data_IF_237182116558
#
_entry.id   IF_237182116558
#
_cell.length_a   1.000
_cell.length_b   1.000
_cell.length_c   1.000
_cell.angle_alpha   90.00
_cell.angle_beta   90.00
_cell.angle_gamma   90.00
#
_symmetry.space_group_name_H-M   'P 1'
#
loop_
_entity.id
_entity.type
_entity.pdbx_description
1 polymer ?
#
# COMPACT_ATOMS: atom_id res chain seq x y z
N UNK A 1 -1.44 -8.58 51.44
CA UNK A 1 -2.51 -7.46 50.28
C UNK A 1 -1.62 -8.19 48.95
N UNK A 2 -2.06 -8.71 48.24
CA UNK A 2 -1.07 -9.48 46.97
C UNK A 2 -1.72 -8.26 45.79
N UNK A 3 -1.15 -7.63 45.33
CA UNK A 3 -0.93 -6.68 44.10
C UNK A 3 -0.95 -7.61 42.82
N UNK A 4 -2.41 -8.29 42.81
CA UNK A 4 -2.22 -8.92 41.17
C UNK A 4 -2.18 -7.73 40.13
N UNK A 5 -0.57 -8.04 39.88
CA UNK A 5 0.02 -7.24 38.31
C UNK A 5 -0.80 -7.95 37.23
N UNK A 6 -2.09 -7.59 36.68
CA UNK A 6 -1.90 -8.42 35.45
C UNK A 6 -1.48 -7.51 34.29
N UNK A 7 -0.53 -8.35 33.60
CA UNK A 7 0.40 -8.26 32.48
C UNK A 7 -0.50 -8.88 31.43
N UNK A 8 -1.33 -8.01 31.12
CA UNK A 8 -2.04 -8.30 29.84
C UNK A 8 -1.04 -7.53 28.68
N UNK A 9 0.10 -8.24 28.28
CA UNK A 9 0.50 -8.30 26.78
C UNK A 9 -0.42 -8.51 25.62
N UNK A 10 -0.86 -6.46 25.38
CA UNK A 10 -1.78 -6.48 24.32
C UNK A 10 -0.65 -6.76 23.65
N UNK A 11 -1.01 -8.54 22.61
CA UNK A 11 -0.01 -8.74 21.66
C UNK A 11 -0.69 -7.83 20.31
N UNK A 12 0.23 -7.28 20.14
CA UNK A 12 -0.31 -6.21 18.86
C UNK A 12 -0.68 -6.86 17.26
N UNK A 13 -1.41 -7.06 17.49
CA UNK A 13 -2.37 -7.69 16.28
C UNK A 13 -2.45 -6.50 15.24
N UNK A 14 -1.99 -6.61 14.49
CA UNK A 14 -2.36 -5.73 12.43
C UNK A 14 -3.84 -6.03 12.36
N UNK A 15 -4.64 -4.99 12.61
CA UNK A 15 -6.06 -5.49 11.69
C UNK A 15 -6.21 -4.21 10.68
N UNK A 16 -7.40 -4.22 10.40
CA UNK A 16 -7.05 -3.72 8.62
C UNK A 16 -7.40 -1.90 9.05
N UNK A 17 -7.99 -1.42 9.69
CA UNK A 17 -7.83 -0.46 10.56
C UNK A 17 -6.09 0.53 10.40
N UNK A 18 -5.45 -0.87 11.41
CA UNK A 18 -4.34 -0.07 11.04
C UNK A 18 -3.64 -0.41 10.25
N UNK A 19 -3.78 -1.31 9.16
CA UNK A 19 -2.75 -1.53 7.93
C UNK A 19 -3.33 -0.10 6.92
N UNK A 20 -4.70 -0.34 6.93
CA UNK A 20 -5.25 1.51 6.31
C UNK A 20 -5.00 2.45 6.59
N UNK A 21 -4.30 3.04 8.12
CA UNK A 21 -3.85 4.03 8.79
C UNK A 21 -2.74 4.21 8.38
N UNK A 22 -1.75 3.03 8.04
CA UNK A 22 -0.57 3.33 7.72
C UNK A 22 -0.04 3.47 5.79
N UNK A 23 -1.13 2.79 5.39
CA UNK A 23 -1.23 3.26 3.86
C UNK A 23 -1.34 4.38 3.90
N UNK A 24 -2.08 5.38 4.48
CA UNK A 24 -2.41 7.02 4.14
C UNK A 24 -1.83 7.13 4.45
N UNK A 25 -1.15 7.00 6.05
CA UNK A 25 0.74 7.88 5.83
C UNK A 25 1.71 7.63 5.32
N UNK A 26 1.67 6.24 4.51
CA UNK A 26 3.10 6.37 3.40
C UNK A 26 2.36 7.05 2.45
N UNK A 27 0.60 7.34 1.77
CA UNK A 27 0.48 7.77 0.90
C UNK A 27 0.71 9.54 0.87
N UNK A 28 0.50 9.89 1.93
CA UNK A 28 1.27 11.18 2.09
C UNK A 28 2.13 11.44 2.30
N UNK A 29 3.04 10.47 2.48
CA UNK A 29 4.77 10.92 1.97
C UNK A 29 5.39 10.66 0.85
N UNK A 30 4.68 9.88 0.55
CA UNK A 30 5.23 9.73 -1.19
C UNK A 30 4.55 10.93 -2.23
N UNK A 31 3.16 11.26 -1.87
CA UNK A 31 3.16 12.55 -2.68
C UNK A 31 3.82 13.78 -1.84
N UNK A 32 4.42 13.91 -0.62
CA UNK A 32 5.03 15.01 -0.18
C UNK A 32 6.57 14.92 -0.51
N UNK A 33 6.90 13.84 -1.02
CA UNK A 33 8.66 13.53 -1.73
C UNK A 33 8.28 13.56 -3.19
N UNK A 34 7.37 13.61 -3.83
CA UNK A 34 6.81 13.48 -5.31
C UNK A 34 6.95 15.22 -5.58
N UNK A 35 6.21 15.86 -5.05
CA UNK A 35 6.61 17.17 -5.59
C UNK A 35 7.69 17.81 -5.66
N UNK A 36 9.03 17.12 -5.21
CA UNK A 36 10.00 17.78 -4.80
C UNK A 36 11.09 16.93 -6.01
N UNK A 37 10.29 16.22 -6.74
CA UNK A 37 11.17 15.67 -8.18
C UNK A 37 11.26 16.80 -8.55
N UNK A 38 10.42 17.89 -9.22
CA UNK A 38 11.16 18.73 -10.01
C UNK A 38 12.26 19.71 -9.72
N UNK A 39 13.11 18.91 -10.89
CA UNK A 39 14.54 19.87 -10.62
C UNK A 39 15.70 18.91 -10.91
N UNK A 40 15.80 17.28 -9.86
CA UNK A 40 16.86 17.04 -10.28
C UNK A 40 17.12 15.44 -10.56
N UNK A 41 15.59 14.66 -10.66
CA UNK A 41 15.05 13.02 -10.37
C UNK A 41 15.55 12.69 -9.63
N UNK A 42 15.96 13.05 -8.34
CA UNK A 42 16.27 12.86 -7.05
C UNK A 42 15.27 12.75 -6.47
N UNK A 43 15.16 11.92 -5.33
CA UNK A 43 13.96 11.00 -4.96
C UNK A 43 12.88 10.10 -5.82
N UNK A 44 13.22 10.09 -6.68
CA UNK A 44 12.47 8.89 -7.63
C UNK A 44 12.27 7.76 -7.49
N UNK A 45 13.33 6.85 -7.03
CA UNK A 45 12.93 5.51 -6.28
C UNK A 45 12.68 5.45 -4.75
N UNK A 46 12.96 6.31 -4.00
CA UNK A 46 12.16 6.39 -3.02
C UNK A 46 11.08 6.75 -3.14
N UNK A 47 10.41 7.96 -3.86
CA UNK A 47 8.69 7.91 -4.19
C UNK A 47 8.15 6.43 -4.42
N UNK A 48 8.93 5.59 -5.83
CA UNK A 48 7.89 4.65 -5.81
C UNK A 48 8.41 3.50 -4.81
N UNK A 49 9.14 3.38 -4.05
CA UNK A 49 8.76 2.76 -2.70
C UNK A 49 7.70 2.96 -1.27
N UNK A 50 7.69 4.65 -1.50
CA UNK A 50 6.63 4.66 -0.83
C UNK A 50 5.13 4.33 -0.88
N UNK A 51 5.18 4.61 -2.62
CA UNK A 51 3.72 4.06 -3.17
C UNK A 51 3.66 2.64 -3.08
N UNK A 52 4.87 1.60 -3.05
CA UNK A 52 4.39 0.12 -3.20
C UNK A 52 4.73 -0.13 -1.57
N UNK A 53 4.84 0.78 -0.72
CA UNK A 53 4.26 0.33 0.43
C UNK A 53 2.78 0.86 1.03
N UNK A 54 2.86 1.85 0.27
CA UNK A 54 0.81 2.09 0.32
C UNK A 54 0.06 1.17 -0.38
N UNK A 55 0.55 1.17 -1.67
CA UNK A 55 -0.43 -0.01 -2.52
C UNK A 55 -0.19 -1.57 -1.56
N UNK A 56 0.87 -2.03 -1.12
CA UNK A 56 1.16 -3.25 -0.23
C UNK A 56 -0.27 -3.29 1.03
N UNK A 57 -0.09 -2.29 1.92
CA UNK A 57 -0.67 -2.04 3.35
C UNK A 57 -1.92 -1.97 3.03
N UNK A 58 -2.92 -1.05 1.66
CA UNK A 58 -4.18 -1.01 1.80
C UNK A 58 -4.67 -2.28 1.65
N UNK A 59 -4.26 -3.27 0.63
CA UNK A 59 -4.36 -4.13 -0.50
C UNK A 59 -4.73 -5.03 0.60
N UNK A 60 -3.57 -5.17 1.80
CA UNK A 60 -3.92 -6.09 2.60
C UNK A 60 -4.68 -6.14 3.62
N UNK A 61 -4.84 -4.70 3.72
CA UNK A 61 -6.28 -4.09 4.75
C UNK A 61 -7.39 -4.58 4.22
N UNK A 62 -8.07 -4.56 3.01
CA UNK A 62 -8.59 -4.82 1.74
C UNK A 62 -8.94 -6.92 2.05
N UNK A 63 -8.24 -7.58 2.13
CA UNK A 63 -7.67 -8.85 2.22
C UNK A 63 -8.06 -8.94 3.38
N UNK A 64 -7.85 -8.51 4.30
CA UNK A 64 -7.85 -8.83 6.19
C UNK A 64 -9.29 -8.80 6.04
N UNK A 65 -10.15 -7.77 6.06
CA UNK A 65 -11.84 -7.83 5.98
C UNK A 65 -12.39 -8.78 4.98
N UNK A 66 -11.87 -9.45 4.03
CA UNK A 66 -12.30 -10.07 3.43
C UNK A 66 -12.12 -11.62 3.74
N UNK A 67 -11.23 -11.50 5.22
CA UNK A 67 -11.50 -12.70 5.81
C UNK A 67 -9.79 -13.73 5.86
N UNK A 68 -8.89 -13.00 4.89
CA UNK A 68 -7.56 -13.18 5.02
C UNK A 68 -6.73 -13.25 6.04
N UNK A 69 -6.29 -14.66 6.43
CA UNK A 69 -5.33 -14.61 7.87
C UNK A 69 -4.13 -14.04 8.03
N UNK A 70 -3.71 -13.48 8.61
CA UNK A 70 -2.18 -12.57 8.57
C UNK A 70 -1.06 -13.70 8.62
N UNK A 71 -1.10 -14.96 8.61
CA UNK A 71 0.05 -15.81 8.16
C UNK A 71 0.20 -16.00 6.42
N UNK A 72 -0.92 -15.96 5.98
CA UNK A 72 -1.53 -15.59 4.49
C UNK A 72 -0.74 -14.75 4.16
N UNK A 73 -0.89 -13.34 4.55
CA UNK A 73 -0.22 -12.19 4.60
C UNK A 73 1.04 -12.12 3.99
N UNK A 74 1.61 -12.78 4.79
CA UNK A 74 3.53 -12.78 4.82
C UNK A 74 3.70 -13.37 3.37
N UNK A 75 3.08 -14.18 2.95
CA UNK A 75 3.07 -15.05 1.67
C UNK A 75 3.23 -13.42 0.73
N UNK A 76 2.43 -12.87 1.02
CA UNK A 76 2.00 -11.67 -0.04
C UNK A 76 3.36 -10.67 -0.03
N UNK A 77 3.61 -10.42 0.72
CA UNK A 77 4.78 -8.96 1.11
C UNK A 77 5.69 -8.57 0.11
N UNK A 78 5.48 -7.62 -0.21
CA UNK A 78 6.45 -7.24 -1.27
C UNK A 78 6.24 -7.97 -2.58
N UNK A 79 5.32 -8.85 -3.19
CA UNK A 79 4.42 -8.98 -4.29
C UNK A 79 3.17 -8.02 -4.45
N UNK A 80 3.30 -6.90 -5.34
CA UNK A 80 2.14 -5.98 -5.18
C UNK A 80 0.79 -7.20 -6.65
N UNK A 81 1.69 -7.39 -7.50
CA UNK A 81 0.81 -8.16 -8.77
C UNK A 81 0.15 -9.02 -7.89
N UNK A 82 0.77 -10.17 -7.17
CA UNK A 82 0.42 -11.23 -6.65
C UNK A 82 -1.35 -10.87 -5.79
N UNK A 83 -0.87 -9.93 -5.08
CA UNK A 83 -1.58 -8.94 -3.85
C UNK A 83 -2.74 -8.65 -4.33
N UNK A 84 -2.22 -7.80 -5.59
CA UNK A 84 -3.55 -7.41 -6.31
C UNK A 84 -4.81 -7.85 -7.29
N UNK A 85 -4.22 -9.22 -8.02
CA UNK A 85 -5.10 -10.42 -8.66
C UNK A 85 -5.87 -10.43 -7.58
N UNK A 86 -4.87 -11.51 -6.22
CA UNK A 86 -5.79 -12.25 -5.21
C UNK A 86 -7.34 -10.80 -4.85
N UNK A 87 -6.67 -9.87 -4.14
CA UNK A 87 -7.83 -8.89 -4.34
C UNK A 87 -8.68 -8.32 -4.89
N UNK A 88 -9.09 -8.59 -6.47
CA UNK A 88 -9.51 -8.61 -7.48
C UNK A 88 -10.51 -9.95 -7.81
N UNK A 89 -9.41 -11.40 -7.65
CA UNK A 89 -10.66 -12.10 -7.14
C UNK A 89 -11.53 -12.04 -6.18
N UNK A 90 -11.13 -11.43 -4.87
CA UNK A 90 -11.85 -10.94 -3.56
C UNK A 90 -12.61 -10.26 -3.79
N UNK A 91 -13.18 -9.47 -4.95
CA UNK A 91 -14.07 -8.33 -5.43
C UNK A 91 -13.74 -6.85 -5.17
N UNK A 92 -12.16 -6.59 -5.33
CA UNK A 92 -11.67 -5.30 -5.09
C UNK A 92 -12.45 -4.39 -5.97
N UNK A 93 -13.08 -4.69 -7.01
CA UNK A 93 -13.74 -4.26 -7.89
C UNK A 93 -15.47 -3.88 -7.43
N UNK A 94 -15.68 -3.86 -6.25
CA UNK A 94 -17.01 -3.62 -5.98
C UNK A 94 -16.92 -2.33 -5.16
N UNK A 95 -15.31 -2.24 -4.96
CA UNK A 95 -15.46 -0.91 -3.75
C UNK A 95 -14.83 0.00 -4.23
N UNK A 96 -13.18 -0.62 -5.16
CA UNK A 96 -12.59 0.78 -6.36
C UNK A 96 -12.70 -0.13 -7.63
N UNK A 97 -12.59 0.97 -8.13
CA UNK A 97 -12.29 0.40 -9.85
C UNK A 97 -10.82 1.05 -9.95
N UNK A 98 -10.06 0.24 -10.40
CA UNK A 98 -8.83 0.68 -10.56
C UNK A 98 -8.64 0.79 -12.54
N UNK A 99 -8.49 1.57 -13.28
CA UNK A 99 -8.26 2.03 -14.91
C UNK A 99 -7.14 0.83 -15.35
N UNK A 100 -7.17 -0.33 -16.68
CA UNK A 100 -6.25 -0.79 -17.19
C UNK A 100 -4.76 0.03 -17.01
N UNK A 101 -4.45 1.24 -16.82
CA UNK A 101 -2.68 1.95 -17.21
C UNK A 101 -2.63 1.98 -15.37
N UNK A 102 -3.26 2.37 -14.52
CA UNK A 102 -2.99 1.74 -13.02
C UNK A 102 -2.71 0.40 -12.74
N UNK A 103 -3.45 -0.61 -13.56
CA UNK A 103 -3.02 -1.86 -13.47
C UNK A 103 -1.76 -2.09 -13.79
N UNK A 104 -1.36 -2.00 -15.08
CA UNK A 104 0.03 -2.08 -15.71
C UNK A 104 0.48 -1.33 -14.80
N UNK A 105 0.65 -0.34 -14.50
CA UNK A 105 1.81 0.62 -13.56
C UNK A 105 2.02 -0.54 -12.48
N UNK A 106 0.94 -0.79 -11.66
CA UNK A 106 1.34 -1.66 -10.11
C UNK A 106 2.03 -2.96 -10.75
N UNK A 107 1.66 -3.41 -11.74
CA UNK A 107 1.92 -4.87 -12.12
C UNK A 107 4.23 -4.63 -12.74
N UNK A 108 4.04 -3.35 -13.29
CA UNK A 108 5.89 -2.80 -13.36
C UNK A 108 6.34 -2.91 -12.46
N UNK A 109 5.67 -1.60 -11.17
CA UNK A 109 6.35 -1.36 -9.72
C UNK A 109 6.58 -2.74 -9.02
N UNK A 110 5.49 -3.70 -9.47
CA UNK A 110 6.02 -5.32 -8.70
C UNK A 110 6.87 -5.68 -8.96
N UNK A 111 7.50 -5.51 -10.24
CA UNK A 111 8.86 -6.27 -10.43
C UNK A 111 10.04 -5.78 -9.93
N UNK A 112 10.21 -4.57 -9.58
CA UNK A 112 11.27 -3.81 -9.16
C UNK A 112 11.27 -3.75 -7.62
N UNK A 113 9.96 -3.98 -7.01
CA UNK A 113 9.56 -3.80 -5.70
C UNK A 113 9.81 -5.11 -4.74
N UNK A 114 9.76 -6.27 -5.38
CA UNK A 114 9.67 -7.62 -5.51
C UNK A 114 11.21 -7.25 -5.05
N UNK A 115 12.07 -7.63 -6.23
CA UNK A 115 13.31 -7.65 -5.99
C UNK A 115 14.01 -6.41 -5.19
N UNK A 116 14.00 -5.68 -4.51
CA UNK A 116 14.24 -4.82 -3.29
C UNK A 116 14.99 -3.86 -4.58
N UNK A 117 15.13 -3.61 -6.01
CA UNK A 117 15.76 -2.71 -6.48
C UNK A 117 15.75 -1.27 -6.50
N UNK A 118 14.70 -1.19 -5.48
CA UNK A 118 13.83 0.62 -5.15
C UNK A 118 14.87 0.80 -3.88
N UNK A 119 15.70 -0.33 -3.22
CA UNK A 119 16.84 0.08 -2.39
C UNK A 119 17.99 -0.17 -2.14
N UNK A 120 18.23 -1.10 -3.26
CA UNK A 120 19.56 -1.54 -3.77
C UNK A 120 19.97 -1.15 -5.29
N UNK A 121 21.18 -0.41 -5.14
CA UNK A 121 22.11 -0.25 -6.75
C UNK A 121 21.79 -1.40 -7.16
N UNK A 122 21.03 -1.70 -8.74
CA UNK A 122 21.21 -2.75 -9.32
C UNK A 122 21.17 -1.92 -11.04
N UNK A 123 22.51 -2.96 -11.44
CA UNK A 123 22.97 -1.89 -13.31
C UNK A 123 22.26 -3.08 -13.74
N UNK A 124 22.22 -1.73 -15.26
CA UNK A 124 21.28 -2.64 -16.19
C UNK A 124 20.20 -1.93 -16.45
N UNK A 125 19.69 -1.70 -18.01
CA UNK A 125 18.35 -1.13 -17.90
C UNK A 125 17.54 -1.68 -17.22
N UNK A 126 16.45 -0.94 -16.54
CA UNK A 126 15.04 -1.23 -15.67
C UNK A 126 14.06 -0.47 -16.16
N UNK A 127 12.98 -0.68 -16.47
CA UNK A 127 11.37 -0.57 -16.20
C UNK A 127 10.74 0.40 -15.55
N UNK A 128 10.36 1.56 -15.60
CA UNK A 128 9.97 2.08 -14.32
C UNK A 128 8.23 2.51 -14.85
N UNK A 129 7.72 2.10 -13.56
CA UNK A 129 5.97 2.81 -13.78
C UNK A 129 6.29 4.04 -14.16
N UNK A 130 4.77 4.97 -15.11
CA UNK A 130 4.87 6.09 -14.69
C UNK A 130 4.28 6.37 -13.94
N UNK A 131 4.81 7.71 -12.71
CA UNK A 131 4.59 8.16 -11.19
C UNK A 131 3.15 8.63 -11.18
N UNK A 132 2.27 9.18 -12.30
CA UNK A 132 1.20 9.55 -12.33
C UNK A 132 -0.18 8.36 -12.06
N UNK A 133 0.30 7.33 -12.70
CA UNK A 133 -0.85 6.59 -12.82
C UNK A 133 -0.60 5.24 -11.37
N UNK A 134 1.09 5.43 -10.65
CA UNK A 134 1.07 4.62 -9.62
C UNK A 134 0.59 5.44 -8.39
N UNK A 135 0.51 7.01 -8.37
CA UNK A 135 -0.17 7.95 -8.10
C UNK A 135 -1.31 7.74 -6.95
N UNK A 136 -1.81 7.65 -8.64
CA UNK A 136 -3.63 7.71 -8.85
C UNK A 136 -4.03 6.54 -8.04
N UNK A 137 -3.30 5.23 -8.73
CA UNK A 137 -4.02 3.95 -8.46
C UNK A 137 -3.67 3.98 -6.73
N UNK A 138 -2.72 4.18 -6.03
CA UNK A 138 -2.63 4.28 -4.63
C UNK A 138 -3.76 5.13 -4.15
N UNK A 139 -3.92 6.76 -4.64
CA UNK A 139 -4.73 7.18 -4.10
C UNK A 139 -6.15 6.24 -3.87
N UNK A 140 -6.68 5.98 -5.27
CA UNK A 140 -7.96 5.55 -5.23
C UNK A 140 -7.95 4.17 -4.39
N UNK A 141 -7.21 3.44 -4.53
CA UNK A 141 -7.25 2.17 -3.18
C UNK A 141 -7.65 2.95 -1.93
N UNK A 142 -6.58 3.78 -1.91
CA UNK A 142 -6.57 4.55 0.11
C UNK A 142 -7.87 5.19 0.20
N UNK A 143 -8.25 5.87 -0.28
CA UNK A 143 -9.56 6.73 -0.35
C UNK A 143 -10.58 5.95 -0.39
N UNK A 144 -10.43 4.94 -1.72
CA UNK A 144 -11.99 3.75 -1.80
C UNK A 144 -12.59 2.66 -1.06
N UNK A 145 -11.05 2.91 -0.36
CA UNK A 145 -11.27 1.48 0.78
C UNK A 145 -11.56 1.89 2.23
N UNK A 146 -11.36 3.18 2.23
CA UNK A 146 -11.54 4.26 3.87
C UNK A 146 -13.13 3.28 4.46
N UNK A 147 -13.99 3.44 3.83
CA UNK A 147 -15.14 2.79 4.94
C UNK A 147 -15.20 1.60 4.76
N UNK A 148 -14.61 0.50 3.61
CA UNK A 148 -14.56 -0.54 4.08
C UNK A 148 -13.76 -1.31 5.00
N UNK A 149 -12.09 -0.30 4.99
CA UNK A 149 -11.25 -0.76 6.19
C UNK A 149 -11.40 -0.58 7.69
N UNK A 150 -12.20 1.08 8.18
CA UNK A 150 -12.69 1.18 9.02
C UNK A 150 -13.74 1.57 9.75
N UNK A 151 -15.02 1.57 8.73
CA UNK A 151 -16.27 2.10 9.26
C UNK A 151 -16.56 3.24 9.31
N UNK A 152 -15.74 4.52 8.86
CA UNK A 152 -15.79 5.84 8.87
C UNK A 152 -14.94 6.50 7.27
N UNK A 153 -15.78 7.81 6.86
CA UNK A 153 -15.04 8.33 5.77
C UNK A 153 -14.73 9.44 5.90
N UNK A 154 -13.50 10.00 5.51
CA UNK A 154 -13.29 11.84 5.27
C UNK A 154 -12.14 11.86 5.74
N UNK A 155 -11.69 10.63 6.60
CA UNK A 155 -10.18 11.71 7.00
C UNK A 155 -9.29 12.26 6.49
N UNK A 156 -9.18 12.06 5.27
CA UNK A 156 -8.42 12.34 3.75
C UNK A 156 -8.75 13.33 2.99
N UNK A 157 -10.16 13.88 3.47
CA UNK A 157 -10.71 15.06 2.36
C UNK A 157 -9.92 16.08 1.79
N UNK A 158 -8.84 16.27 3.57
CA UNK A 158 -7.96 17.55 2.99
C UNK A 158 -6.53 17.25 2.73
N UNK A 159 -6.22 16.10 3.30
CA UNK A 159 -4.96 15.35 2.97
C UNK A 159 -4.25 14.88 2.12
N UNK A 160 -5.20 14.34 1.11
CA UNK A 160 -4.77 13.87 -0.42
C UNK A 160 -5.75 13.62 -1.39
#
# INVERSE_FOLDING_TARGET
MKIASTNATVAAQSDAQGFWRFAANYLLAARTVEVKIHGEGQLFYPTLQLYGITIELILKAFLLKRGLKLDQMRTLSHNLEKTLILARRRKLGREVKLDPREIAAIHVLSIIYSGNQLRYIVTGSTKVPQLVYIGRAAKELVVGLEYFCTGTSGRLTHAV
#
